data_IF_999661841663
#
_entry.id   IF_999661841663
#
_cell.length_a   1.000
_cell.length_b   1.000
_cell.length_c   1.000
_cell.angle_alpha   90.00
_cell.angle_beta   90.00
_cell.angle_gamma   90.00
#
_symmetry.space_group_name_H-M   'P 1'
#
loop_
_entity.id
_entity.type
_entity.pdbx_description
1 polymer ?
#
# COMPACT_ATOMS: atom_id res chain seq x y z
N UNK A 1 4.73 -8.30 -11.48
CA UNK A 1 3.37 -8.18 -10.64
C UNK A 1 2.68 -6.12 -11.46
N UNK A 2 1.62 -6.34 -11.10
CA UNK A 2 1.41 -5.08 -11.28
C UNK A 2 1.69 -4.31 -10.17
N UNK A 3 1.93 -2.81 -10.27
CA UNK A 3 2.27 -2.16 -9.82
C UNK A 3 1.43 -0.37 -10.15
N UNK A 4 0.98 0.10 -9.24
CA UNK A 4 0.52 1.47 -9.24
C UNK A 4 1.67 1.97 -8.02
N UNK A 5 1.76 3.13 -8.77
CA UNK A 5 2.99 4.34 -8.27
C UNK A 5 2.52 5.44 -7.86
N UNK A 6 2.08 6.12 -6.53
CA UNK A 6 1.58 7.37 -6.20
C UNK A 6 2.35 8.28 -6.96
N UNK A 7 1.27 9.32 -6.72
CA UNK A 7 2.41 10.87 -7.14
C UNK A 7 3.53 11.18 -6.36
N UNK A 8 3.69 11.02 -5.08
CA UNK A 8 4.58 11.30 -4.35
C UNK A 8 5.79 10.26 -4.84
N UNK A 9 5.87 8.80 -5.38
CA UNK A 9 6.66 8.45 -5.66
C UNK A 9 7.48 9.31 -6.85
N UNK A 10 8.72 9.43 -7.14
CA UNK A 10 9.48 9.46 -8.22
C UNK A 10 9.58 8.98 -9.28
N UNK A 11 8.89 9.24 -10.76
CA UNK A 11 8.81 8.84 -11.82
C UNK A 11 9.87 7.97 -12.23
N UNK A 12 11.36 8.44 -11.66
CA UNK A 12 12.68 7.96 -12.26
C UNK A 12 12.48 6.30 -11.40
N UNK A 13 11.86 6.16 -10.64
CA UNK A 13 11.69 4.47 -10.17
C UNK A 13 10.78 3.58 -11.12
N UNK A 14 10.01 3.92 -12.53
CA UNK A 14 9.22 3.37 -12.96
C UNK A 14 10.01 2.39 -14.08
N UNK A 15 11.21 2.95 -14.56
CA UNK A 15 12.04 3.04 -15.54
C UNK A 15 12.70 1.33 -14.89
N UNK A 16 13.14 1.22 -13.64
CA UNK A 16 13.87 0.04 -13.03
C UNK A 16 12.80 -1.00 -12.82
N UNK A 17 11.53 -0.44 -12.88
CA UNK A 17 10.92 -1.44 -11.72
C UNK A 17 9.82 -2.52 -13.22
N UNK A 18 9.95 -1.61 -14.52
CA UNK A 18 9.77 -2.40 -15.23
C UNK A 18 10.81 -2.79 -16.11
N UNK A 19 11.87 -2.51 -15.92
CA UNK A 19 13.05 -3.26 -16.58
C UNK A 19 12.81 -4.55 -15.44
N UNK A 20 12.77 -4.80 -14.40
CA UNK A 20 12.61 -6.10 -13.70
C UNK A 20 11.49 -6.68 -14.16
N UNK A 21 10.66 -6.80 -15.29
CA UNK A 21 9.20 -7.64 -15.70
C UNK A 21 8.05 -7.39 -14.69
N UNK A 22 7.78 -6.16 -13.92
CA UNK A 22 6.38 -5.33 -13.49
C UNK A 22 5.77 -4.62 -14.28
N UNK A 23 4.79 -4.66 -14.37
CA UNK A 23 3.28 -3.61 -15.10
C UNK A 23 3.42 -2.73 -14.36
N UNK A 24 3.85 -1.46 -14.07
CA UNK A 24 4.13 -0.54 -13.88
C UNK A 24 3.09 0.89 -14.47
N UNK A 25 2.39 1.28 -13.65
CA UNK A 25 1.33 2.82 -13.99
C UNK A 25 2.13 3.84 -12.49
N UNK A 26 1.96 4.78 -13.28
CA UNK A 26 2.35 5.89 -12.14
C UNK A 26 1.18 7.34 -11.95
N UNK A 27 0.47 7.18 -11.35
CA UNK A 27 -0.72 8.76 -10.83
C UNK A 27 -0.01 9.80 -11.21
N UNK A 28 1.55 9.88 -11.55
CA UNK A 28 2.18 11.24 -12.23
C UNK A 28 1.98 11.72 -13.18
N UNK A 29 1.99 10.40 -14.41
CA UNK A 29 1.38 10.49 -15.57
C UNK A 29 -0.56 11.18 -15.86
N UNK A 30 -0.80 11.21 -14.96
CA UNK A 30 -1.99 11.47 -15.16
C UNK A 30 -2.78 12.86 -15.23
N UNK A 31 -3.78 13.54 -15.40
CA UNK A 31 -3.75 15.01 -16.09
C UNK A 31 -3.69 15.37 -14.43
N UNK A 32 -4.73 14.66 -13.98
CA UNK A 32 -5.17 15.30 -12.28
C UNK A 32 -4.81 14.11 -11.58
N UNK A 33 -5.02 15.00 -10.46
CA UNK A 33 -4.60 14.30 -9.06
C UNK A 33 -6.27 13.53 -8.78
N UNK A 34 -6.50 12.51 -9.10
CA UNK A 34 -7.63 12.08 -7.93
C UNK A 34 -8.40 11.69 -6.96
N UNK A 35 -7.08 11.97 -5.91
CA UNK A 35 -6.83 11.45 -4.33
C UNK A 35 -6.56 10.22 -4.04
N UNK A 36 -5.93 10.54 -2.44
CA UNK A 36 -6.16 9.11 -2.24
C UNK A 36 -6.90 7.75 -2.51
N UNK A 37 -8.33 7.87 -2.23
CA UNK A 37 -9.40 7.56 -2.09
C UNK A 37 -9.62 6.70 -3.34
N UNK A 38 -9.66 7.39 -4.45
CA UNK A 38 -9.76 7.09 -5.86
C UNK A 38 -8.48 6.23 -6.46
N UNK A 39 -6.76 6.59 -5.87
CA UNK A 39 -5.76 5.63 -6.33
C UNK A 39 -6.24 4.50 -5.87
N UNK A 40 -6.37 4.34 -4.31
CA UNK A 40 -6.41 3.28 -3.41
C UNK A 40 -7.76 2.24 -4.51
N UNK A 41 -8.62 2.90 -4.83
CA UNK A 41 -9.76 2.35 -5.36
C UNK A 41 -9.67 1.78 -6.98
N UNK A 42 -8.60 2.51 -7.28
CA UNK A 42 -8.54 1.91 -8.71
C UNK A 42 -7.14 0.81 -8.92
N UNK A 43 -5.82 1.24 -7.60
CA UNK A 43 -5.38 -0.26 -6.90
C UNK A 43 -5.55 -1.52 -6.80
N UNK A 44 -6.89 -1.29 -6.30
CA UNK A 44 -7.85 -2.17 -6.02
C UNK A 44 -8.53 -3.46 -7.39
N UNK A 45 -9.02 -2.41 -7.65
CA UNK A 45 -9.83 -2.94 -9.08
C UNK A 45 -8.74 -3.36 -10.21
N UNK A 46 -7.64 -3.13 -10.25
CA UNK A 46 -7.05 -3.56 -10.87
C UNK A 46 -6.26 -4.85 -11.05
N UNK A 47 -6.18 -5.08 -9.13
CA UNK A 47 -5.03 -6.39 -8.97
C UNK A 47 -3.59 -5.51 -9.07
N UNK A 48 -3.60 -4.12 -8.13
CA UNK A 48 -2.15 -3.41 -8.66
C UNK A 48 -1.59 -2.95 -6.57
N UNK A 49 -0.51 -3.31 -6.52
CA UNK A 49 -0.07 -2.84 -5.31
C UNK A 49 0.53 -1.77 -5.40
N UNK A 50 -0.23 -0.78 -4.29
CA UNK A 50 -0.10 0.30 -4.35
C UNK A 50 1.61 1.28 -3.47
N UNK A 51 2.36 1.42 -4.30
CA UNK A 51 3.33 2.04 -3.98
C UNK A 51 3.26 3.69 -2.97
N UNK A 52 3.46 3.55 -2.31
CA UNK A 52 3.74 5.12 -1.93
C UNK A 52 4.48 5.84 -0.70
N UNK A 53 4.99 6.67 -0.69
CA UNK A 53 5.49 7.68 0.36
C UNK A 53 4.73 8.59 1.59
N UNK A 54 3.72 8.08 1.16
CA UNK A 54 2.30 9.05 1.77
C UNK A 54 1.92 8.37 3.25
N UNK A 55 1.61 8.70 4.55
CA UNK A 55 1.52 7.76 5.31
C UNK A 55 -0.32 7.69 5.83
N UNK A 56 -0.74 8.94 5.09
CA UNK A 56 -2.56 9.10 5.22
C UNK A 56 -3.31 7.56 4.41
N UNK A 57 -2.53 6.57 3.36
CA UNK A 57 -2.90 5.79 3.05
C UNK A 57 -2.57 5.07 3.89
N UNK A 58 -2.20 4.79 5.24
CA UNK A 58 -2.45 3.75 6.68
C UNK A 58 -3.94 3.83 7.07
N UNK A 59 -4.13 4.96 7.13
CA UNK A 59 -5.85 5.45 7.64
C UNK A 59 -7.01 4.94 6.53
N UNK A 60 -6.50 4.37 5.59
CA UNK A 60 -7.61 4.13 4.69
C UNK A 60 -7.89 2.87 4.40
N UNK A 61 -6.33 1.72 4.98
CA UNK A 61 -6.15 0.52 5.00
C UNK A 61 -6.00 0.18 6.34
N UNK A 62 -5.38 0.79 7.24
CA UNK A 62 -5.51 0.54 8.44
C UNK A 62 -6.77 0.09 9.76
N UNK A 63 -7.05 1.53 9.48
CA UNK A 63 -8.28 1.93 10.33
C UNK A 63 -9.68 1.99 9.79
N UNK A 64 -9.68 2.24 8.34
CA UNK A 64 -11.04 2.30 7.48
C UNK A 64 -11.33 0.94 6.72
N UNK A 65 -10.28 0.00 7.04
CA UNK A 65 -10.28 -1.53 6.23
C UNK A 65 -10.91 -1.39 4.90
N UNK A 66 -10.26 0.05 4.07
CA UNK A 66 -10.76 -0.41 2.67
C UNK A 66 -9.59 -1.27 1.25
N UNK A 67 -10.93 -1.98 1.01
CA UNK A 67 -10.19 -2.96 -0.01
C UNK A 67 -9.05 -2.34 -0.49
N UNK A 68 -7.67 -3.31 -0.48
CA UNK A 68 -6.60 -2.99 -1.16
C UNK A 68 -5.67 -4.08 -2.20
N UNK A 69 -5.05 -4.11 -3.14
CA UNK A 69 -4.44 -5.32 -3.32
C UNK A 69 -3.05 -5.32 -3.27
N UNK A 70 -3.17 -5.00 -1.69
CA UNK A 70 -1.13 -5.07 -1.21
C UNK A 70 -0.88 -3.49 -1.33
N UNK A 71 0.01 -2.81 -0.75
CA UNK A 71 0.60 -1.73 -0.44
C UNK A 71 1.95 -1.55 0.43
N UNK A 72 3.22 -0.81 -0.52
CA UNK A 72 4.48 -0.56 0.07
C UNK A 72 4.61 1.10 0.39
N UNK A 73 4.40 1.00 1.66
CA UNK A 73 5.39 2.47 1.65
C UNK A 73 6.71 2.26 2.01
N UNK A 74 7.30 3.50 1.29
CA UNK A 74 8.69 3.64 1.01
C UNK A 74 9.05 5.04 2.18
N UNK A 75 9.81 4.45 3.22
CA UNK A 75 10.06 5.91 4.27
C UNK A 75 11.40 5.75 4.13
N UNK A 76 11.24 7.62 4.02
CA UNK A 76 12.66 8.24 4.13
C UNK A 76 14.10 7.49 2.97
N UNK A 77 13.28 7.57 1.87
CA UNK A 77 14.36 7.85 0.48
C UNK A 77 14.26 8.59 -0.30
N UNK A 78 15.84 8.78 -0.75
CA UNK A 78 15.57 9.69 -1.84
C UNK A 78 15.06 9.35 -2.93
N UNK A 79 15.01 9.82 -4.11
CA UNK A 79 14.53 8.87 -5.60
C UNK A 79 14.97 8.19 -6.48
N UNK A 80 16.62 8.08 -6.08
CA UNK A 80 17.44 7.14 -6.17
C UNK A 80 17.64 5.58 -5.69
N UNK A 81 17.12 5.50 -4.26
CA UNK A 81 16.36 4.45 -3.32
C UNK A 81 15.66 3.75 -3.77
N UNK A 82 14.06 4.67 -3.96
CA UNK A 82 12.76 4.15 -4.26
C UNK A 82 13.20 2.64 -5.11
N UNK A 83 12.90 3.04 -6.23
CA UNK A 83 13.32 1.71 -7.44
C UNK A 83 13.83 0.48 -6.80
N UNK A 84 15.44 0.65 -6.25
CA UNK A 84 15.56 -0.62 -5.87
C UNK A 84 15.73 -1.11 -4.34
N UNK A 85 15.01 -0.14 -3.61
CA UNK A 85 14.12 -0.45 -2.55
C UNK A 85 12.74 -1.28 -1.98
N UNK A 86 12.40 -1.08 -3.58
CA UNK A 86 11.01 -1.47 -3.93
C UNK A 86 11.04 -2.68 -4.14
N UNK A 87 11.94 -3.27 -5.23
CA UNK A 87 12.31 -4.31 -5.67
C UNK A 87 12.75 -5.21 -4.62
N UNK A 88 13.83 -5.01 -3.62
CA UNK A 88 13.95 -5.45 -2.61
C UNK A 88 12.86 -5.94 -1.56
N UNK A 89 11.87 -5.50 -1.60
CA UNK A 89 10.65 -5.54 -0.77
C UNK A 89 9.62 -6.85 -2.06
N UNK A 90 9.91 -6.37 -3.26
CA UNK A 90 8.91 -7.11 -4.05
C UNK A 90 9.69 -8.57 -4.33
N UNK A 91 10.94 -8.68 -4.25
CA UNK A 91 11.49 -9.91 -4.39
C UNK A 91 11.34 -10.66 -3.20
N UNK A 92 11.12 -10.23 -1.80
CA UNK A 92 11.08 -10.97 -0.41
C UNK A 92 9.58 -11.12 0.16
N UNK A 93 8.98 -10.45 -0.54
CA UNK A 93 7.53 -10.19 0.46
C UNK A 93 6.12 -10.08 -0.83
N UNK A 94 6.50 -10.93 -1.94
CA UNK A 94 5.68 -10.61 -2.96
C UNK A 94 4.43 -11.60 -3.24
N UNK A 95 4.49 -12.72 -2.35
CA UNK A 95 3.64 -13.79 -2.08
C UNK A 95 2.20 -13.40 -1.27
N UNK A 96 3.53 -12.25 -0.07
CA UNK A 96 2.10 -11.84 0.70
C UNK A 96 1.31 -11.03 0.81
N UNK A 97 2.12 -9.65 -0.17
CA UNK A 97 1.22 -9.03 -0.70
C UNK A 97 0.46 -8.96 -1.85
N UNK A 98 0.45 -10.66 -2.45
CA UNK A 98 -0.88 -10.98 -3.69
C UNK A 98 -1.50 -11.57 -2.71
N UNK A 99 -1.26 -12.17 -1.44
CA UNK A 99 -1.69 -12.55 -0.60
C UNK A 99 -2.84 -12.18 0.25
N UNK A 100 -3.32 -10.96 -0.10
CA UNK A 100 -3.97 -9.76 0.85
C UNK A 100 -5.77 -10.30 0.50
N UNK A 101 -6.08 -10.34 1.70
CA UNK A 101 -7.63 -11.03 1.86
C UNK A 101 -8.53 -9.78 1.48
N UNK A 102 -9.41 -9.64 0.19
CA UNK A 102 -10.40 -8.29 0.47
C UNK A 102 -11.11 -8.13 1.42
N UNK A 103 -10.32 -6.59 2.65
CA UNK A 103 -11.17 -6.10 3.12
C UNK A 103 -12.08 -5.83 2.49
N UNK A 104 -13.67 -5.70 3.93
CA UNK A 104 -14.48 -5.48 3.42
C UNK A 104 -14.55 -4.25 2.31
N UNK A 105 -15.03 -3.98 1.13
CA UNK A 105 -15.24 -2.59 0.41
C UNK A 105 -16.67 -2.10 1.19
N UNK A 106 -15.43 -0.75 1.73
CA UNK A 106 -16.52 0.37 2.40
C UNK A 106 -17.65 0.41 1.58
N UNK A 107 -18.80 0.23 1.94
CA UNK A 107 -19.75 0.09 0.92
C UNK A 107 -20.10 1.66 0.43
N UNK A 108 -19.81 1.99 -1.18
CA UNK A 108 -20.04 2.89 -1.30
C UNK A 108 -21.11 3.96 -0.28
N UNK A 109 -20.94 4.91 0.07
CA UNK A 109 -22.22 5.58 0.77
C UNK A 109 -23.16 6.37 -0.26
N UNK A 110 -24.35 5.69 -0.66
CA UNK A 110 -25.17 6.61 -1.11
C UNK A 110 -25.26 8.18 -0.78
N UNK A 111 -25.19 9.13 -1.04
CA UNK A 111 -25.53 10.40 -0.52
C UNK A 111 -26.76 10.11 -0.06
N UNK A 112 -27.17 10.38 1.12
CA UNK A 112 -28.67 10.91 1.92
C UNK A 112 -29.04 9.40 2.11
N UNK A 113 -29.33 9.13 3.95
CA UNK A 113 -30.16 8.99 4.81
C UNK A 113 -29.89 8.56 5.89
N UNK A 114 -30.31 9.40 6.82
CA UNK A 114 -30.53 9.25 8.10
C UNK A 114 -30.47 8.38 8.60
N UNK A 115 -29.67 7.84 9.76
CA UNK A 115 -30.68 6.79 10.75
C UNK A 115 -29.73 6.42 11.87
N UNK A 116 -29.54 6.64 13.16
CA UNK A 116 -29.03 6.09 14.33
C UNK A 116 -29.01 4.78 14.92
N UNK A 117 -27.56 4.22 15.43
CA UNK A 117 -27.71 3.10 16.24
C UNK A 117 -26.74 2.07 15.68
N UNK A 118 -26.33 1.96 17.05
CA UNK A 118 -25.41 0.43 17.48
C UNK A 118 -24.19 0.49 17.34
N UNK A 119 -22.98 -0.43 18.19
CA UNK A 119 -21.90 -0.36 17.99
C UNK A 119 -21.91 -2.04 17.88
N UNK A 120 -20.76 -2.87 16.86
CA UNK A 120 -20.69 -4.44 16.93
C UNK A 120 -19.42 -4.36 17.04
N UNK A 121 -18.52 -5.06 18.10
CA UNK A 121 -17.45 -5.44 18.51
C UNK A 121 -17.27 -6.48 17.41
N UNK A 122 -15.85 -6.51 16.92
CA UNK A 122 -14.70 -7.45 17.16
C UNK A 122 -13.38 -6.89 16.55
N UNK A 123 -12.69 -6.55 17.57
CA UNK A 123 -11.40 -6.34 17.22
C UNK A 123 -10.57 -7.46 17.37
N UNK A 124 -10.00 -8.00 16.25
CA UNK A 124 -8.94 -9.29 16.46
C UNK A 124 -7.59 -8.83 16.24
N UNK A 125 -7.31 -7.87 17.27
CA UNK A 125 -5.39 -7.28 17.39
C UNK A 125 -4.47 -8.19 17.21
N UNK A 126 -3.47 -8.09 16.12
CA UNK A 126 -2.26 -8.63 16.37
C UNK A 126 -1.70 -8.31 17.39
N UNK A 127 -1.49 -8.90 18.39
CA UNK A 127 -0.29 -9.08 19.42
C UNK A 127 0.65 -9.93 19.58
N UNK A 128 1.29 -10.61 18.11
CA UNK A 128 2.48 -11.49 17.75
C UNK A 128 3.40 -10.69 17.12
N UNK A 129 3.72 -9.81 17.21
CA UNK A 129 5.22 -9.75 17.03
C UNK A 129 5.84 -8.71 17.51
N UNK A 130 6.45 -9.54 18.67
CA UNK A 130 7.33 -8.87 19.61
C UNK A 130 8.62 -8.29 18.71
N UNK A 131 9.47 -7.15 19.63
CA UNK A 131 10.15 -6.58 18.53
C UNK A 131 11.50 -7.40 18.37
N UNK A 132 11.55 -7.35 17.24
CA UNK A 132 13.48 -7.93 16.87
C UNK A 132 14.18 -7.19 16.76
N UNK A 133 14.69 -6.82 17.91
CA UNK A 133 16.50 -6.80 18.38
C UNK A 133 17.45 -7.44 18.15
N UNK A 134 18.23 -6.69 17.21
CA UNK A 134 19.42 -8.01 16.94
C UNK A 134 20.55 -7.80 17.97
N UNK A 135 20.88 -9.08 18.98
CA UNK A 135 21.53 -8.89 19.51
C UNK A 135 22.87 -8.60 19.46
N UNK A 136 24.00 -7.81 19.72
CA UNK A 136 25.15 -7.68 19.61
C UNK A 136 26.02 -9.14 19.96
N UNK A 137 26.81 -9.52 19.03
CA UNK A 137 27.65 -10.70 19.27
C UNK A 137 28.80 -9.77 19.67
N UNK A 138 29.30 -9.73 20.82
CA UNK A 138 30.66 -9.91 21.61
C UNK A 138 30.81 -11.29 22.01
N UNK A 139 32.10 -11.18 21.29
CA UNK A 139 33.24 -12.00 22.35
C UNK A 139 34.41 -12.26 21.34
N UNK A 140 35.49 -11.70 22.08
CA UNK A 140 36.71 -12.65 22.11
C UNK A 140 37.33 -11.96 21.17
#
# INVERSE_FOLDING_TARGET
>A
MKLLLDTCVSGAAMVPLKAAGHDVIWAGDWLEDPGDEEILALAYKEGRILVTLDKDFGELVVVREQAHAGMIRLVVLSASQQAPTCLMVLDRYGTELQSVPASRSAGAQPAGSSRRGQPSSSSCYLSDLGPLIPRKMSSM
#
